data_IF_286529999462
#
_entry.id   IF_286529999462
#
_cell.length_a   1.000
_cell.length_b   1.000
_cell.length_c   1.000
_cell.angle_alpha   90.00
_cell.angle_beta   90.00
_cell.angle_gamma   90.00
#
_symmetry.space_group_name_H-M   'P 1'
#
loop_
_entity.id
_entity.type
_entity.pdbx_description
1 polymer ?
#
# COMPACT_ATOMS: atom_id res chain seq x y z
N UNK A 1 -20.26 -19.27 -11.74
CA UNK A 1 -19.04 -18.84 -11.50
C UNK A 1 -20.51 -18.15 -9.97
N UNK A 2 -20.16 -18.52 -8.91
CA UNK A 2 -20.56 -18.70 -7.54
C UNK A 2 -19.83 -17.62 -6.48
N UNK A 3 -20.46 -16.27 -7.06
CA UNK A 3 -19.86 -15.10 -5.82
C UNK A 3 -20.34 -15.35 -4.85
N UNK A 4 -19.49 -15.67 -3.46
CA UNK A 4 -19.74 -15.61 -2.39
C UNK A 4 -19.45 -14.29 -1.64
N UNK A 5 -20.58 -13.28 -2.08
CA UNK A 5 -20.67 -12.11 -0.76
C UNK A 5 -21.07 -12.59 0.69
N UNK A 6 -19.83 -12.19 1.62
CA UNK A 6 -19.92 -12.30 2.52
C UNK A 6 -21.43 -11.92 2.90
N UNK A 7 -22.09 -12.43 3.99
CA UNK A 7 -23.14 -11.84 4.54
C UNK A 7 -23.04 -10.70 4.92
N UNK A 8 -23.99 -9.73 4.71
CA UNK A 8 -23.85 -8.38 4.94
C UNK A 8 -24.26 -8.27 6.27
N UNK A 9 -23.33 -7.73 7.42
CA UNK A 9 -23.30 -7.54 8.97
C UNK A 9 -24.28 -6.20 9.26
N UNK A 10 -25.73 -6.37 9.31
CA UNK A 10 -26.73 -5.05 9.30
C UNK A 10 -26.06 -4.66 10.52
N UNK A 11 -25.35 -4.60 11.66
CA UNK A 11 -24.89 -4.01 13.09
C UNK A 11 -24.22 -2.72 12.81
N UNK A 12 -23.52 -2.50 11.45
CA UNK A 12 -22.63 -1.61 11.66
C UNK A 12 -23.75 -0.51 10.61
N UNK A 13 -24.76 -0.70 9.78
CA UNK A 13 -25.41 0.01 8.85
C UNK A 13 -26.65 0.78 9.62
N UNK A 14 -26.32 1.17 10.85
CA UNK A 14 -27.19 1.88 11.61
C UNK A 14 -26.98 3.76 11.65
N UNK A 15 -27.04 4.30 10.44
CA UNK A 15 -26.72 5.68 10.24
C UNK A 15 -26.17 5.84 8.93
N UNK A 16 -25.86 4.74 8.31
CA UNK A 16 -25.71 5.35 6.41
C UNK A 16 -27.27 5.32 5.60
N UNK A 17 -27.08 6.41 4.67
CA UNK A 17 -28.23 6.91 3.94
C UNK A 17 -28.29 5.44 2.75
N UNK A 18 -29.36 5.61 2.24
CA UNK A 18 -29.33 4.53 0.67
C UNK A 18 -28.34 4.83 -0.28
N UNK A 19 -28.48 6.05 -0.17
CA UNK A 19 -27.39 6.74 -1.42
C UNK A 19 -25.95 6.18 -0.65
N UNK A 20 -25.60 6.47 0.27
CA UNK A 20 -24.32 6.05 1.16
C UNK A 20 -23.75 4.70 0.64
N UNK A 21 -24.64 3.13 0.89
CA UNK A 21 -24.62 2.23 0.57
C UNK A 21 -24.52 1.98 -0.82
N UNK A 22 -25.02 2.32 -1.81
CA UNK A 22 -25.63 2.89 -3.61
C UNK A 22 -23.74 3.51 -3.84
N UNK A 23 -23.51 4.30 -2.82
CA UNK A 23 -21.77 4.93 -3.41
C UNK A 23 -20.92 4.10 -3.12
N UNK A 24 -21.13 3.19 -2.11
CA UNK A 24 -19.84 2.21 -1.60
C UNK A 24 -20.22 1.00 -2.58
N UNK A 25 -21.14 0.21 -3.14
CA UNK A 25 -21.40 -0.55 -3.99
C UNK A 25 -21.35 -0.15 -5.39
N UNK A 26 -21.32 1.11 -5.86
CA UNK A 26 -20.22 1.78 -6.82
C UNK A 26 -19.24 1.83 -6.93
N UNK A 27 -18.53 2.10 -5.58
CA UNK A 27 -16.86 2.42 -5.94
C UNK A 27 -16.93 0.94 -6.05
N UNK A 28 -16.40 -0.24 -5.15
CA UNK A 28 -16.55 -1.44 -5.78
C UNK A 28 -16.73 -2.40 -6.72
N UNK A 29 -17.79 -1.53 -7.48
CA UNK A 29 -17.76 -1.95 -8.86
C UNK A 29 -17.06 -1.08 -10.10
N UNK A 30 -16.90 -0.13 -9.88
CA UNK A 30 -15.57 1.10 -10.58
C UNK A 30 -14.44 0.32 -10.56
N UNK A 31 -13.70 -0.74 -9.34
CA UNK A 31 -12.37 -1.22 -9.04
C UNK A 31 -12.52 -2.49 -9.75
N UNK A 32 -13.54 -2.69 -10.32
CA UNK A 32 -13.54 -4.32 -10.84
C UNK A 32 -13.71 -3.84 -12.46
N UNK A 33 -14.39 -2.58 -13.12
CA UNK A 33 -14.65 -1.99 -14.53
C UNK A 33 -13.23 -1.34 -14.42
N UNK A 34 -12.87 -1.32 -13.65
CA UNK A 34 -11.37 -0.83 -14.49
C UNK A 34 -11.27 0.96 -14.22
N UNK A 35 -12.40 1.32 -13.35
CA UNK A 35 -12.51 2.38 -13.83
C UNK A 35 -13.89 3.28 -14.56
N UNK A 36 -14.78 2.04 -15.78
CA UNK A 36 -15.57 2.20 -16.01
C UNK A 36 -17.22 2.89 -15.64
N UNK A 37 -16.97 3.87 -15.41
CA UNK A 37 -18.41 3.96 -15.02
C UNK A 37 -19.77 4.09 -15.26
N UNK A 38 -20.00 3.36 -16.65
CA UNK A 38 -20.98 3.12 -17.56
C UNK A 38 -21.30 1.65 -17.15
N UNK A 39 -20.08 0.62 -17.21
CA UNK A 39 -20.55 -0.21 -17.13
C UNK A 39 -20.39 -0.14 -15.40
N UNK A 40 -20.13 -0.19 -14.43
CA UNK A 40 -19.92 0.31 -13.32
C UNK A 40 -21.46 0.45 -13.38
N UNK A 41 -22.25 0.97 -13.84
CA UNK A 41 -23.87 1.83 -13.11
C UNK A 41 -24.78 0.58 -13.91
N UNK A 42 -24.24 0.10 -15.24
CA UNK A 42 -25.07 -1.37 -15.83
C UNK A 42 -24.97 -2.13 -14.47
N UNK A 43 -23.86 -2.82 -14.43
CA UNK A 43 -24.07 -3.96 -13.03
C UNK A 43 -24.54 -3.36 -11.84
N UNK A 44 -24.45 -2.21 -11.55
CA UNK A 44 -25.49 -1.90 -10.11
C UNK A 44 -27.05 -1.79 -10.66
N UNK A 45 -27.23 -1.33 -12.14
CA UNK A 45 -28.46 -1.50 -12.11
C UNK A 45 -29.29 -2.52 -12.57
N UNK A 46 -28.69 -3.84 -12.91
CA UNK A 46 -28.78 -5.55 -12.94
C UNK A 46 -28.97 -5.56 -11.49
N UNK A 47 -27.83 -5.41 -10.43
CA UNK A 47 -28.32 -5.58 -9.01
C UNK A 47 -29.48 -5.14 -8.14
N UNK A 48 -29.74 -4.31 -9.00
CA UNK A 48 -30.99 -3.37 -8.47
C UNK A 48 -32.38 -4.05 -8.49
N UNK A 49 -32.07 -4.42 -9.95
CA UNK A 49 -33.22 -5.46 -10.53
C UNK A 49 -33.65 -6.70 -9.19
N UNK A 50 -32.04 -7.57 -9.18
CA UNK A 50 -32.61 -8.59 -8.82
C UNK A 50 -32.75 -8.79 -7.01
N UNK A 51 -31.87 -7.73 -6.23
CA UNK A 51 -31.74 -7.11 -5.11
C UNK A 51 -32.61 -6.35 -4.36
N UNK A 52 -32.94 -5.38 -4.78
CA UNK A 52 -33.44 -3.87 -4.84
C UNK A 52 -32.45 -3.26 -3.67
N UNK A 53 -31.11 -2.29 -4.16
CA UNK A 53 -29.88 -2.23 -3.68
C UNK A 53 -30.97 -0.44 -3.13
N UNK A 54 -32.23 -0.16 -4.29
CA UNK A 54 -32.81 0.75 -3.69
C UNK A 54 -34.17 1.07 -2.53
N UNK A 55 -34.81 2.03 -2.40
CA UNK A 55 -35.85 2.11 -1.66
C UNK A 55 -36.79 2.84 -2.62
N UNK A 56 -38.17 2.86 -1.67
CA UNK A 56 -39.44 3.33 -2.69
C UNK A 56 -39.03 4.39 -3.10
N UNK A 57 -38.38 5.68 -2.62
CA UNK A 57 -37.49 6.75 -2.47
C UNK A 57 -36.53 7.20 -3.52
N UNK A 58 -35.73 6.02 -3.65
CA UNK A 58 -34.11 6.44 -4.35
C UNK A 58 -34.16 5.53 -5.33
N UNK A 59 -34.51 5.41 -6.83
CA UNK A 59 -34.09 4.59 -7.43
C UNK A 59 -32.93 4.79 -8.20
N UNK A 60 -32.33 3.88 -9.39
CA UNK A 60 -31.25 4.34 -9.63
C UNK A 60 -31.17 5.56 -10.31
N UNK A 61 -32.14 6.48 -11.16
CA UNK A 61 -32.08 7.46 -11.67
C UNK A 61 -31.56 8.64 -10.61
N UNK A 62 -32.34 8.51 -9.68
CA UNK A 62 -32.07 9.32 -8.27
C UNK A 62 -30.76 9.61 -7.85
N UNK A 63 -29.73 7.97 -8.33
CA UNK A 63 -28.85 7.92 -7.55
C UNK A 63 -27.59 8.43 -8.86
N UNK A 64 -27.69 8.39 -9.61
CA UNK A 64 -27.04 8.44 -11.15
C UNK A 64 -27.07 10.29 -11.05
N UNK A 65 -28.47 11.23 -10.34
CA UNK A 65 -28.31 12.56 -10.50
C UNK A 65 -27.41 13.14 -8.77
N UNK A 66 -27.42 12.33 -7.88
CA UNK A 66 -26.97 12.75 -6.87
C UNK A 66 -25.77 12.60 -7.27
N UNK A 67 -24.89 11.51 -7.76
CA UNK A 67 -23.37 11.21 -8.06
C UNK A 67 -23.25 12.70 -8.78
N UNK A 68 -23.69 13.09 -9.72
CA UNK A 68 -23.42 14.02 -10.32
C UNK A 68 -23.70 15.14 -9.70
N UNK A 69 -24.74 15.98 -8.58
CA UNK A 69 -24.76 16.96 -7.87
C UNK A 69 -23.78 17.08 -6.66
N UNK A 70 -23.33 15.81 -6.46
CA UNK A 70 -22.19 15.63 -5.59
C UNK A 70 -20.85 15.77 -5.86
N UNK A 71 -20.88 15.98 -7.38
CA UNK A 71 -19.15 15.95 -8.10
C UNK A 71 -18.35 14.76 -8.30
N UNK A 72 -19.29 13.27 -7.98
CA UNK A 72 -18.53 11.51 -7.94
C UNK A 72 -18.64 11.83 -9.42
N UNK A 73 -19.94 11.89 -10.38
CA UNK A 73 -19.54 11.82 -11.87
C UNK A 73 -19.27 12.93 -12.81
N UNK A 74 -18.89 13.23 -14.01
CA UNK A 74 -19.08 14.10 -14.98
C UNK A 74 -19.98 13.75 -16.11
N UNK A 75 -20.63 14.47 -17.00
CA UNK A 75 -21.28 13.50 -18.57
C UNK A 75 -19.27 14.00 -18.88
N UNK A 76 -19.26 12.88 -19.88
CA UNK A 76 -18.48 13.26 -20.70
C UNK A 76 -19.11 13.75 -21.73
N UNK A 77 -17.95 13.84 -22.71
CA UNK A 77 -18.36 14.28 -24.03
C UNK A 77 -18.97 13.67 -25.29
N UNK A 78 -19.20 12.22 -24.94
CA UNK A 78 -20.14 11.48 -25.70
C UNK A 78 -21.79 11.09 -25.08
N UNK A 79 -23.18 11.66 -25.64
CA UNK A 79 -24.34 11.86 -24.71
C UNK A 79 -24.22 10.35 -24.42
N UNK A 80 -24.95 10.49 -23.05
CA UNK A 80 -25.10 9.56 -22.04
C UNK A 80 -23.75 8.66 -21.25
N UNK A 81 -22.89 9.19 -21.84
CA UNK A 81 -21.41 8.46 -21.25
C UNK A 81 -21.13 9.51 -19.63
N UNK A 82 -20.65 8.56 -18.95
CA UNK A 82 -19.97 9.24 -17.39
C UNK A 82 -18.78 9.18 -17.50
N UNK A 83 -17.77 10.12 -16.99
CA UNK A 83 -16.67 10.01 -16.47
C UNK A 83 -16.66 10.25 -15.26
N UNK A 84 -15.82 9.41 -14.20
CA UNK A 84 -15.05 9.58 -12.54
C UNK A 84 -14.86 10.64 -12.49
N UNK A 85 -14.41 11.54 -11.69
CA UNK A 85 -13.64 12.79 -10.74
C UNK A 85 -12.94 12.04 -10.14
N UNK A 86 -11.60 13.15 -9.69
CA UNK A 86 -11.18 13.21 -8.91
C UNK A 86 -11.83 12.88 -7.36
N UNK A 87 -12.82 13.27 -7.03
CA UNK A 87 -13.37 12.91 -5.62
C UNK A 87 -13.59 11.48 -5.68
N UNK A 88 -14.26 10.81 -7.00
CA UNK A 88 -14.35 9.15 -7.14
C UNK A 88 -13.13 8.73 -6.53
N UNK A 89 -12.05 8.84 -7.28
CA UNK A 89 -10.65 8.01 -7.01
C UNK A 89 -10.01 8.59 -5.83
N UNK A 90 -10.49 9.67 -5.42
CA UNK A 90 -10.16 10.07 -4.08
C UNK A 90 -10.56 8.76 -2.79
N UNK A 91 -12.60 8.63 -3.07
CA UNK A 91 -13.15 8.02 -2.39
C UNK A 91 -12.97 6.93 -2.29
N UNK A 92 -12.66 6.42 -3.36
CA UNK A 92 -12.21 4.43 -4.06
C UNK A 92 -10.63 4.34 -2.61
N UNK A 93 -9.89 5.11 -2.60
CA UNK A 93 -8.52 4.51 -1.87
C UNK A 93 -9.12 4.83 -0.49
N UNK A 94 -10.20 5.80 -0.19
CA UNK A 94 -10.76 5.80 1.29
C UNK A 94 -11.20 4.57 1.58
N UNK A 95 -12.08 3.98 1.01
CA UNK A 95 -12.85 2.94 1.43
C UNK A 95 -12.07 2.04 0.97
N UNK A 96 -11.06 1.43 -0.12
CA UNK A 96 -9.63 0.46 0.24
C UNK A 96 -9.11 0.30 1.33
N UNK A 97 -8.48 1.69 1.51
CA UNK A 97 -7.85 2.05 3.18
C UNK A 97 -8.56 1.40 4.74
N UNK A 98 -10.10 1.80 4.37
CA UNK A 98 -11.17 1.54 5.68
C UNK A 98 -11.00 -0.07 5.95
N UNK A 99 -11.47 -0.66 4.44
CA UNK A 99 -11.79 -2.02 4.09
C UNK A 99 -10.96 -2.45 4.50
N UNK A 100 -9.50 -2.29 4.34
CA UNK A 100 -8.24 -3.25 5.18
C UNK A 100 -7.98 -3.30 6.71
N UNK A 101 -8.11 -1.96 6.96
CA UNK A 101 -8.12 -1.75 8.21
C UNK A 101 -9.22 -2.41 9.45
N UNK A 102 -10.27 -2.59 8.99
CA UNK A 102 -11.19 -3.20 9.40
C UNK A 102 -11.12 -4.89 9.76
N UNK A 103 -10.58 -5.58 7.90
CA UNK A 103 -10.17 -6.78 8.55
C UNK A 103 -8.83 -6.99 9.25
N UNK A 104 -7.95 -5.83 9.59
CA UNK A 104 -7.16 -6.46 10.46
C UNK A 104 -7.43 -6.06 12.09
N UNK A 105 -8.57 -5.12 12.08
CA UNK A 105 -9.21 -5.19 13.27
C UNK A 105 -9.73 -6.33 14.04
N UNK A 106 -10.42 -6.66 13.11
CA UNK A 106 -10.85 -8.00 13.15
C UNK A 106 -10.49 -9.30 13.72
N UNK A 107 -8.55 -9.15 13.11
CA UNK A 107 -7.47 -10.42 12.82
C UNK A 107 -6.83 -10.23 14.00
N UNK A 108 -6.85 -8.46 14.69
CA UNK A 108 -5.63 -8.39 16.15
C UNK A 108 -6.48 -8.30 16.98
N UNK A 109 -7.66 -8.87 17.54
CA UNK A 109 -7.77 -10.02 18.95
C UNK A 109 -6.44 -9.93 19.67
N UNK A 110 -5.46 -10.58 19.07
CA UNK A 110 -4.79 -11.11 20.05
C UNK A 110 -3.66 -10.55 19.92
N UNK A 111 -3.17 -9.26 21.57
CA UNK A 111 -1.56 -9.34 21.46
C UNK A 111 -0.92 -8.14 21.34
N UNK A 112 -0.97 -7.48 22.30
CA UNK A 112 -0.59 -5.55 22.45
C UNK A 112 0.84 -6.17 23.16
N UNK A 113 1.99 -5.66 22.74
CA UNK A 113 3.37 -5.89 22.71
C UNK A 113 4.10 -4.75 22.38
N UNK A 114 4.52 -3.62 23.48
CA UNK A 114 4.88 -2.33 23.45
C UNK A 114 6.23 -2.97 23.40
N UNK A 115 7.06 -2.62 22.20
CA UNK A 115 8.41 -2.36 22.85
C UNK A 115 9.26 -0.87 22.62
N UNK A 116 9.82 -0.61 23.92
CA UNK A 116 10.08 1.30 23.95
C UNK A 116 11.51 0.84 23.77
N UNK A 117 11.90 1.63 22.43
CA UNK A 117 13.37 1.78 22.28
C UNK A 117 13.47 3.64 21.43
N UNK A 118 14.42 3.95 22.07
CA UNK A 118 14.66 5.38 21.91
C UNK A 118 15.20 5.58 20.10
N UNK A 119 14.59 7.07 19.48
CA UNK A 119 15.15 6.79 18.47
C UNK A 119 15.30 8.86 18.46
N UNK A 120 16.35 9.71 17.48
CA UNK A 120 16.11 11.32 17.58
C UNK A 120 15.43 11.40 16.40
N UNK A 121 14.17 12.12 16.66
CA UNK A 121 13.22 12.62 15.53
C UNK A 121 12.98 13.80 16.01
N UNK A 122 12.21 14.45 15.68
CA UNK A 122 12.05 15.95 15.79
C UNK A 122 10.25 16.00 16.21
N UNK A 123 10.02 14.80 16.64
CA UNK A 123 8.67 15.12 17.24
C UNK A 123 8.75 14.10 18.86
N UNK A 124 8.37 15.59 19.64
CA UNK A 124 8.91 15.01 21.46
C UNK A 124 7.72 14.14 21.56
N UNK A 125 7.97 13.09 22.53
CA UNK A 125 7.16 12.08 23.06
C UNK A 125 6.48 12.74 24.16
N UNK A 126 5.50 12.81 25.36
CA UNK A 126 5.15 12.87 26.70
C UNK A 126 6.36 12.27 27.39
N UNK A 127 6.40 11.31 27.01
CA UNK A 127 7.48 10.78 27.84
C UNK A 127 9.28 11.42 27.95
N UNK A 128 9.44 11.44 29.35
CA UNK A 128 10.99 11.80 29.27
C UNK A 128 11.51 10.49 29.91
N UNK A 129 13.20 10.74 29.50
CA UNK A 129 13.98 9.92 30.59
C UNK A 129 15.20 10.59 30.83
N UNK A 130 16.29 9.95 31.92
CA UNK A 130 17.52 10.70 32.12
C UNK A 130 18.28 10.96 30.64
N UNK A 131 18.73 12.04 30.72
CA UNK A 131 19.82 12.78 29.73
C UNK A 131 20.71 11.50 30.05
N UNK A 132 21.75 11.16 28.84
CA UNK A 132 22.62 10.41 28.37
C UNK A 132 23.87 11.29 27.56
N UNK A 133 24.91 11.16 27.67
CA UNK A 133 25.69 11.79 26.96
C UNK A 133 25.66 11.30 25.54
N UNK A 134 25.68 12.45 24.92
CA UNK A 134 25.39 12.47 23.63
C UNK A 134 24.22 13.10 23.30
N UNK A 135 22.83 12.95 23.59
CA UNK A 135 21.87 13.29 23.75
C UNK A 135 21.74 15.09 22.89
N UNK A 136 20.68 15.18 22.30
CA UNK A 136 20.69 16.55 21.76
C UNK A 136 20.19 17.21 23.08
N UNK A 137 20.63 18.12 23.27
CA UNK A 137 19.83 19.34 24.18
C UNK A 137 18.47 19.87 23.81
N UNK A 138 18.77 20.21 22.42
CA UNK A 138 17.40 20.70 22.27
C UNK A 138 15.52 19.79 22.48
N UNK A 139 15.85 18.90 22.73
CA UNK A 139 15.03 17.99 23.58
C UNK A 139 14.58 17.79 24.91
N UNK A 140 15.91 18.57 25.78
CA UNK A 140 15.77 18.97 27.06
C UNK A 140 13.83 19.16 27.37
N UNK A 141 13.59 18.60 28.97
CA UNK A 141 12.79 19.14 29.60
C UNK A 141 12.92 19.83 30.35
N UNK A 142 12.82 21.01 30.51
CA UNK A 142 13.64 22.08 31.22
C UNK A 142 12.77 22.28 32.54
N UNK A 143 11.56 21.57 32.67
CA UNK A 143 10.14 21.65 33.71
C UNK A 143 10.62 20.53 34.58
N UNK A 144 10.87 19.52 33.92
CA UNK A 144 11.25 18.40 34.87
C UNK A 144 12.73 18.58 35.51
N UNK A 145 13.51 18.70 34.30
CA UNK A 145 14.62 19.28 34.88
C UNK A 145 15.04 19.90 36.47
N UNK A 146 14.19 21.33 36.10
CA UNK A 146 13.68 21.88 37.24
C UNK A 146 13.70 21.31 38.29
N UNK A 147 12.02 20.37 37.99
CA UNK A 147 11.73 19.87 39.57
C UNK A 147 12.52 18.79 40.03
N UNK A 148 13.47 18.36 39.53
CA UNK A 148 14.22 17.59 39.96
C UNK A 148 15.55 18.50 40.98
N UNK A 149 15.97 19.08 40.19
CA UNK A 149 16.97 20.01 40.86
C UNK A 149 16.20 20.60 42.02
N UNK A 150 14.95 21.45 41.79
CA UNK A 150 14.42 21.77 43.14
C UNK A 150 13.96 20.69 44.20
N UNK A 151 13.70 19.39 43.99
CA UNK A 151 13.28 17.81 45.20
C UNK A 151 14.70 17.76 45.63
N UNK A 152 15.99 18.00 44.84
CA UNK A 152 16.97 17.74 45.88
C UNK A 152 17.58 18.63 46.46
N UNK A 153 17.41 20.00 46.13
CA UNK A 153 17.96 21.43 46.94
C UNK A 153 16.72 22.35 46.64
N UNK A 154 16.37 22.98 47.61
CA UNK A 154 15.31 24.36 47.47
C UNK A 154 16.12 25.35 47.78
N UNK A 155 17.30 25.65 48.39
CA UNK A 155 18.46 26.37 49.05
C UNK A 155 19.86 27.16 47.89
N UNK A 156 19.46 25.51 46.81
CA UNK A 156 20.97 25.41 45.66
C UNK A 156 20.22 25.06 44.34
N UNK A 157 19.75 26.00 43.22
CA UNK A 157 19.36 25.48 42.46
C UNK A 157 20.22 24.98 41.25
N UNK A 158 21.66 24.96 41.94
CA UNK A 158 22.55 24.31 40.82
C UNK A 158 22.22 22.83 39.72
N UNK A 159 22.37 22.88 38.68
CA UNK A 159 22.16 21.85 37.54
C UNK A 159 22.71 20.96 37.65
N UNK A 160 23.00 19.65 38.04
CA UNK A 160 24.09 18.52 37.92
C UNK A 160 23.19 17.50 36.83
N UNK A 161 24.27 16.84 36.31
CA UNK A 161 23.88 16.00 35.29
C UNK A 161 22.46 14.92 35.52
N UNK A 162 22.23 14.46 36.53
CA UNK A 162 21.47 13.54 37.37
C UNK A 162 19.89 14.62 37.10
N UNK A 163 19.69 15.87 37.42
CA UNK A 163 18.77 16.61 36.92
C UNK A 163 17.83 16.45 35.68
N UNK A 164 19.31 16.46 34.86
CA UNK A 164 18.73 16.56 33.27
C UNK A 164 17.54 15.62 32.88
N UNK A 165 16.67 15.78 32.42
CA UNK A 165 15.40 14.93 31.81
C UNK A 165 15.37 15.62 30.50
N UNK A 166 15.37 14.56 29.16
CA UNK A 166 14.97 14.83 27.73
C UNK A 166 14.12 14.05 27.33
N UNK A 167 12.79 14.99 26.53
CA UNK A 167 11.52 14.29 25.58
C UNK A 167 12.76 12.50 25.15
N UNK A 168 11.97 11.97 25.23
CA UNK A 168 11.70 10.77 24.39
C UNK A 168 11.47 11.19 22.88
N UNK A 169 12.25 11.18 21.92
CA UNK A 169 12.01 11.35 20.78
C UNK A 169 12.19 9.76 19.74
N UNK A 170 10.95 10.02 19.15
CA UNK A 170 10.79 8.51 18.37
C UNK A 170 11.20 8.93 16.84
N UNK A 171 12.78 7.76 16.52
CA UNK A 171 13.13 8.11 15.23
C UNK A 171 11.81 8.34 14.10
N UNK A 172 11.34 8.89 13.60
CA UNK A 172 10.59 8.44 12.25
C UNK A 172 11.86 8.59 11.08
N UNK A 173 12.86 7.76 10.46
CA UNK A 173 12.82 7.75 9.57
C UNK A 173 11.75 7.70 7.96
N UNK A 174 12.44 9.17 7.55
CA UNK A 174 11.69 8.60 6.02
C UNK A 174 11.84 7.45 5.34
N UNK A 175 10.79 6.92 4.38
CA UNK A 175 11.20 6.01 3.67
C UNK A 175 10.87 6.60 1.87
N UNK A 176 11.21 6.26 1.70
CA UNK A 176 10.84 6.03 -0.02
C UNK A 176 10.49 4.97 -0.35
N UNK A 177 8.87 4.62 -0.96
CA UNK A 177 8.32 3.16 -1.24
C UNK A 177 8.56 3.19 -2.94
N UNK A 178 9.00 1.93 -3.18
CA UNK A 178 8.10 1.78 -4.49
C UNK A 178 7.09 0.99 -5.09
N UNK A 179 5.84 0.87 -5.62
CA UNK A 179 5.10 -0.13 -5.26
C UNK A 179 5.31 -0.88 -6.60
N UNK A 180 5.68 -1.74 -7.05
CA UNK A 180 5.72 -2.70 -8.02
C UNK A 180 4.22 -3.31 -8.34
N UNK A 181 3.36 -3.44 -9.23
CA UNK A 181 2.13 -4.32 -9.54
C UNK A 181 2.30 -4.51 -10.89
N UNK A 182 2.62 -6.75 -10.99
CA UNK A 182 2.21 -7.48 -12.17
C UNK A 182 0.94 -6.83 -13.18
N UNK A 183 1.20 -6.70 -14.21
CA UNK A 183 0.12 -6.73 -14.72
C UNK A 183 0.32 -7.91 -16.40
N UNK A 184 0.94 -8.44 -15.74
CA UNK A 184 1.11 -9.58 -17.00
C UNK A 184 -0.23 -10.46 -17.11
N UNK A 185 -0.51 -11.45 -18.24
CA UNK A 185 -1.64 -11.82 -18.60
C UNK A 185 -1.72 -13.19 -17.36
N UNK A 186 -1.10 -13.60 -16.83
CA UNK A 186 -0.89 -14.17 -15.46
C UNK A 186 -1.85 -13.66 -14.09
N UNK A 187 -1.92 -12.77 -14.03
CA UNK A 187 -2.50 -12.28 -13.25
C UNK A 187 -3.95 -12.47 -12.81
N UNK A 188 -4.82 -12.71 -14.19
CA UNK A 188 -6.06 -13.19 -14.42
C UNK A 188 -6.35 -14.44 -14.67
N UNK A 189 -5.27 -15.48 -15.25
CA UNK A 189 -5.26 -16.44 -15.55
C UNK A 189 -5.82 -17.33 -14.50
N UNK A 190 -6.97 -18.41 -14.90
CA UNK A 190 -7.66 -19.30 -14.41
C UNK A 190 -8.71 -19.34 -13.59
N UNK A 191 -9.69 -18.36 -14.33
CA UNK A 191 -10.61 -17.47 -13.00
C UNK A 191 -10.54 -17.09 -11.85
N UNK A 192 -9.11 -16.97 -11.33
CA UNK A 192 -9.00 -16.34 -10.76
C UNK A 192 -8.31 -14.48 -11.19
N UNK A 193 -8.92 -13.47 -9.89
CA UNK A 193 -8.60 -12.23 -10.61
C UNK A 193 -7.74 -11.75 -9.16
N UNK A 194 -6.37 -11.58 -9.72
CA UNK A 194 -5.19 -11.38 -8.82
C UNK A 194 -5.26 -9.67 -9.13
N UNK A 195 -5.70 -9.14 -9.80
CA UNK A 195 -5.31 -7.64 -10.06
C UNK A 195 -6.39 -6.99 -9.11
N UNK A 196 -7.25 -6.89 -9.33
CA UNK A 196 -8.37 -6.18 -8.52
C UNK A 196 -7.78 -6.10 -6.71
N UNK A 197 -7.35 -7.64 -6.29
CA UNK A 197 -6.90 -7.27 -5.17
C UNK A 197 -5.81 -6.38 -4.88
N UNK A 198 -4.55 -6.39 -5.82
CA UNK A 198 -3.63 -5.91 -5.83
C UNK A 198 -3.63 -4.11 -6.02
N UNK A 199 -4.87 -3.90 -7.07
CA UNK A 199 -5.06 -2.50 -7.25
C UNK A 199 -5.64 -2.16 -5.53
N UNK A 200 -6.49 -2.52 -5.35
CA UNK A 200 -6.83 -2.14 -3.88
C UNK A 200 -5.86 -2.03 -2.35
N UNK A 201 -5.03 -2.58 -2.53
CA UNK A 201 -3.99 -2.61 -1.33
C UNK A 201 -3.12 -1.56 -2.11
N UNK A 202 -2.52 -1.57 -3.25
CA UNK A 202 -2.08 -0.50 -3.82
C UNK A 202 -2.58 0.91 -3.47
N UNK A 203 -3.71 1.15 -3.90
CA UNK A 203 -4.64 2.34 -3.39
C UNK A 203 -4.75 3.14 -1.85
N UNK A 204 -5.06 1.49 -0.73
CA UNK A 204 -4.93 1.98 0.49
C UNK A 204 -3.77 2.09 1.17
N UNK A 205 -2.89 1.56 0.63
CA UNK A 205 -1.11 2.16 0.89
C UNK A 205 -1.05 3.37 0.73
N UNK A 206 -1.69 3.69 -0.51
CA UNK A 206 -0.92 5.54 -1.41
C UNK A 206 -1.79 6.17 -0.23
N UNK A 207 -3.12 5.88 0.34
CA UNK A 207 -3.84 6.95 1.05
C UNK A 207 -3.23 6.99 2.45
N UNK A 208 -2.79 5.99 2.56
CA UNK A 208 -2.26 5.81 4.18
C UNK A 208 -1.09 6.61 4.39
N UNK A 209 -0.10 6.39 3.12
CA UNK A 209 1.09 7.34 2.98
C UNK A 209 0.75 8.70 2.94
N UNK A 210 -0.04 9.14 2.06
CA UNK A 210 -0.12 10.77 2.10
C UNK A 210 -1.12 11.26 3.18
N UNK A 211 -1.78 10.15 3.99
CA UNK A 211 -2.62 10.71 5.04
C UNK A 211 -1.41 10.86 6.17
N UNK A 212 -1.19 9.87 6.70
CA UNK A 212 -0.22 9.47 8.00
C UNK A 212 0.89 9.84 7.83
N UNK A 213 1.50 9.36 6.45
CA UNK A 213 3.30 9.37 6.47
C UNK A 213 3.89 11.12 5.76
N UNK A 214 3.44 11.65 5.14
CA UNK A 214 3.29 13.23 4.37
C UNK A 214 4.53 12.99 4.00
N UNK A 215 6.28 13.02 5.21
CA UNK A 215 7.55 12.86 4.86
C UNK A 215 8.00 11.81 4.10
N UNK A 216 7.13 10.86 4.04
CA UNK A 216 7.57 9.37 2.95
C UNK A 216 7.01 9.83 1.54
N UNK A 217 7.80 8.91 0.73
CA UNK A 217 7.27 9.15 -0.68
C UNK A 217 6.69 7.52 -1.30
N UNK A 218 5.68 7.68 -2.02
CA UNK A 218 5.24 6.45 -2.91
C UNK A 218 5.36 6.69 -4.08
N UNK A 219 5.92 5.77 -5.12
CA UNK A 219 5.53 5.67 -6.67
C UNK A 219 5.19 4.42 -7.12
N UNK A 220 4.89 4.17 -8.41
CA UNK A 220 3.89 3.26 -8.27
C UNK A 220 4.14 2.81 -10.18
N UNK A 221 4.59 1.45 -10.18
CA UNK A 221 5.39 1.13 -11.20
C UNK A 221 4.48 -0.28 -11.50
N UNK A 222 4.00 -0.19 -12.51
CA UNK A 222 3.37 -1.28 -13.40
C UNK A 222 4.30 -2.21 -14.37
N UNK A 223 4.78 -3.31 -13.96
CA UNK A 223 5.29 -4.19 -15.42
C UNK A 223 4.46 -5.55 -16.03
N UNK A 224 4.88 -5.48 -16.92
CA UNK A 224 4.71 -6.72 -17.64
C UNK A 224 5.60 -6.79 -19.18
N UNK A 225 5.75 -6.88 -20.51
CA UNK A 225 7.12 -6.60 -21.19
C UNK A 225 7.91 -5.42 -20.71
N UNK A 226 7.99 -4.77 -20.20
CA UNK A 226 7.95 -3.59 -20.37
C UNK A 226 7.48 -2.83 -18.19
N UNK A 227 8.57 -1.54 -18.07
CA UNK A 227 7.69 -1.30 -17.21
C UNK A 227 7.87 0.24 -17.29
N UNK A 228 6.79 0.46 -16.43
CA UNK A 228 7.17 2.28 -16.56
C UNK A 228 6.18 2.53 -15.38
N UNK A 229 5.61 3.76 -15.06
CA UNK A 229 5.23 4.43 -13.53
C UNK A 229 4.10 4.84 -13.80
N UNK A 230 3.15 4.85 -13.37
CA UNK A 230 2.11 5.39 -13.04
C UNK A 230 1.26 6.70 -12.13
N UNK A 231 0.27 7.63 -11.84
CA UNK A 231 0.04 7.87 -10.84
C UNK A 231 -0.90 7.49 -10.07
N UNK A 232 -1.03 7.58 -8.85
CA UNK A 232 -1.75 7.29 -7.79
C UNK A 232 -3.74 7.18 -8.48
N UNK A 233 -3.67 8.29 -9.11
CA UNK A 233 -5.32 8.40 -9.64
C UNK A 233 -5.52 7.23 -10.78
N UNK A 234 -4.95 6.92 -11.01
CA UNK A 234 -4.86 6.32 -12.44
C UNK A 234 -4.84 4.64 -11.58
N UNK A 235 -4.57 4.28 -10.65
CA UNK A 235 -4.43 3.06 -10.29
C UNK A 235 -6.23 2.30 -10.67
N UNK A 236 -7.23 3.11 -10.01
CA UNK A 236 -8.31 2.26 -10.47
C UNK A 236 -8.48 1.68 -12.17
N UNK A 237 -7.92 2.59 -13.31
CA UNK A 237 -7.96 2.64 -14.44
C UNK A 237 -6.85 1.28 -15.43
N UNK A 238 -5.93 0.71 -13.93
CA UNK A 238 -4.98 -0.43 -14.49
C UNK A 238 -6.02 -1.47 -14.80
N UNK A 239 -5.75 -1.64 -15.90
CA UNK A 239 -5.93 -3.56 -16.65
C UNK A 239 -4.90 -4.17 -16.65
N UNK A 240 -4.86 -5.62 -16.58
CA UNK A 240 -4.27 -6.43 -17.36
C UNK A 240 -3.81 -6.80 -19.05
N UNK A 241 -2.54 -6.52 -19.47
CA UNK A 241 -2.90 -6.67 -20.59
C UNK A 241 -2.05 -8.02 -20.98
N UNK A 242 -1.59 -8.46 -22.46
CA UNK A 242 -1.48 -9.64 -22.37
C UNK A 242 -0.14 -9.88 -22.86
N UNK A 243 0.34 -9.19 -21.61
CA UNK A 243 2.22 -9.36 -21.42
C UNK A 243 2.97 -10.58 -21.04
N UNK A 244 4.31 -10.41 -21.30
CA UNK A 244 4.91 -11.57 -20.10
C UNK A 244 5.31 -10.19 -18.80
N UNK A 245 6.20 -11.47 -17.65
CA UNK A 245 6.38 -10.65 -16.90
C UNK A 245 7.86 -10.81 -16.71
N UNK A 246 8.21 -9.14 -16.81
CA UNK A 246 9.65 -8.33 -16.76
C UNK A 246 9.73 -7.92 -15.79
N UNK A 247 9.82 -8.70 -14.52
CA UNK A 247 10.35 -8.53 -13.32
C UNK A 247 11.91 -7.59 -13.22
N UNK A 248 12.98 -8.25 -14.16
CA UNK A 248 14.38 -7.36 -14.59
C UNK A 248 13.97 -5.87 -14.47
N UNK A 249 13.29 -5.66 -15.49
CA UNK A 249 12.83 -3.91 -16.08
C UNK A 249 12.07 -3.05 -14.59
N UNK A 250 11.40 -3.84 -14.13
CA UNK A 250 10.34 -3.42 -12.87
C UNK A 250 11.53 -2.97 -11.82
N UNK A 251 12.17 -3.99 -11.18
CA UNK A 251 13.31 -3.65 -10.39
C UNK A 251 14.58 -2.50 -10.87
N UNK A 252 14.67 -2.34 -12.21
CA UNK A 252 15.70 -1.50 -12.88
C UNK A 252 14.91 -0.46 -12.98
N UNK A 253 14.02 0.09 -13.09
CA UNK A 253 13.40 1.48 -13.00
C UNK A 253 12.92 1.90 -11.45
N UNK A 254 12.60 0.70 -10.76
CA UNK A 254 12.13 0.65 -9.15
C UNK A 254 13.41 1.68 -8.48
N UNK A 255 14.93 0.69 -8.83
CA UNK A 255 16.21 1.17 -8.51
C UNK A 255 16.67 2.74 -9.33
N UNK A 256 16.04 3.12 -9.75
CA UNK A 256 16.51 4.39 -10.66
C UNK A 256 15.72 5.23 -9.92
N UNK A 257 14.14 5.07 -9.40
CA UNK A 257 13.80 6.09 -8.63
C UNK A 257 14.37 6.23 -7.56
N UNK A 258 14.42 5.00 -6.96
CA UNK A 258 14.63 5.03 -5.56
C UNK A 258 16.51 5.91 -5.29
N UNK A 259 17.35 5.68 -6.05
CA UNK A 259 18.63 6.55 -6.15
C UNK A 259 18.07 7.96 -5.93
N UNK A 260 17.28 8.42 -6.82
CA UNK A 260 17.11 10.10 -6.69
C UNK A 260 16.55 10.62 -5.61
N UNK A 261 15.82 9.84 -5.34
CA UNK A 261 15.24 9.94 -3.24
C UNK A 261 15.94 9.82 -2.55
N UNK A 262 16.12 11.05 -1.71
CA UNK A 262 17.05 11.64 -0.61
C UNK A 262 16.70 10.57 0.82
N UNK A 263 15.37 10.16 1.18
CA UNK A 263 14.98 9.52 1.99
C UNK A 263 16.09 8.52 2.50
N UNK A 264 16.31 7.78 3.66
CA UNK A 264 17.16 7.22 4.58
C UNK A 264 16.81 5.94 4.09
N UNK A 265 15.70 5.31 4.59
CA UNK A 265 15.18 4.04 3.77
C UNK A 265 14.34 4.02 2.41
N UNK A 266 14.80 2.95 1.81
CA UNK A 266 14.64 2.69 0.49
C UNK A 266 14.14 1.15 0.11
N UNK A 267 12.72 1.08 -0.27
CA UNK A 267 11.86 -0.29 -0.30
C UNK A 267 11.16 -0.27 -1.74
N UNK A 268 11.22 -1.40 -1.87
CA UNK A 268 10.48 -1.79 -3.24
C UNK A 268 9.80 -2.52 -2.55
N UNK A 269 8.27 -2.73 -3.01
CA UNK A 269 6.98 -3.62 -2.44
C UNK A 269 6.73 -4.40 -3.42
N UNK A 270 6.72 -5.46 -4.26
CA UNK A 270 6.51 -6.25 -5.04
C UNK A 270 5.03 -7.21 -5.09
N UNK A 271 4.15 -6.87 -5.84
CA UNK A 271 2.51 -7.52 -6.07
C UNK A 271 3.09 -8.62 -7.36
N UNK A 272 3.22 -10.16 -7.25
CA UNK A 272 3.34 -11.03 -8.03
C UNK A 272 3.08 -12.10 -8.12
N UNK A 273 2.96 -12.73 -8.96
CA UNK A 273 2.32 -14.23 -8.99
C UNK A 273 3.78 -15.18 -9.09
N UNK A 274 4.64 -14.33 -9.13
CA UNK A 274 6.24 -15.09 -9.53
C UNK A 274 6.81 -15.42 -10.38
N UNK A 275 6.24 -15.36 -11.65
CA UNK A 275 7.06 -16.15 -12.75
C UNK A 275 7.68 -15.11 -13.23
N UNK A 276 9.15 -14.77 -13.88
CA UNK A 276 9.48 -13.85 -14.73
C UNK A 276 9.66 -14.83 -16.04
N UNK A 277 9.03 -14.23 -16.82
CA UNK A 277 8.70 -14.52 -18.27
C UNK A 277 9.50 -13.63 -19.46
N UNK A 278 10.20 -12.19 -19.07
CA UNK A 278 10.77 -11.89 -20.17
C UNK A 278 12.07 -10.86 -19.33
N UNK A 279 12.84 -10.55 -20.44
CA UNK A 279 14.19 -9.73 -20.24
C UNK A 279 14.40 -8.51 -21.16
N UNK A 280 14.63 -7.68 -20.75
CA UNK A 280 15.53 -7.26 -22.10
C UNK A 280 17.16 -7.31 -22.46
N UNK A 281 17.28 -7.47 -23.66
CA UNK A 281 18.40 -7.80 -24.48
C UNK A 281 18.57 -6.93 -25.33
N UNK A 282 19.06 -5.95 -24.94
CA UNK A 282 19.61 -5.03 -26.00
C UNK A 282 18.41 -4.01 -26.27
N UNK A 283 18.20 -4.16 -27.69
CA UNK A 283 16.52 -3.31 -28.33
C UNK A 283 15.68 -4.57 -28.44
N UNK A 284 15.78 -6.03 -28.06
CA UNK A 284 14.87 -6.89 -28.27
C UNK A 284 14.39 -7.72 -26.94
N UNK A 285 13.30 -7.90 -26.53
CA UNK A 285 12.76 -8.61 -25.30
C UNK A 285 12.58 -9.90 -25.44
N UNK A 286 13.32 -10.73 -24.88
CA UNK A 286 14.02 -11.97 -24.89
C UNK A 286 12.53 -12.95 -24.08
N UNK A 287 12.09 -13.61 -24.46
CA UNK A 287 10.56 -14.27 -24.11
C UNK A 287 10.35 -15.69 -23.67
N UNK A 288 10.00 -16.04 -22.79
CA UNK A 288 9.61 -17.45 -22.73
C UNK A 288 8.42 -17.46 -21.86
N UNK A 289 7.66 -18.26 -22.64
CA UNK A 289 6.64 -18.06 -21.62
C UNK A 289 6.39 -19.70 -20.78
N UNK A 290 7.67 -20.63 -21.20
CA UNK A 290 7.29 -22.24 -21.11
C UNK A 290 8.40 -22.50 -19.54
N UNK A 291 7.52 -23.06 -18.28
CA UNK A 291 8.78 -22.98 -17.18
C UNK A 291 9.23 -21.74 -16.56
N UNK A 292 10.00 -21.39 -15.78
CA UNK A 292 11.36 -21.06 -15.22
C UNK A 292 12.40 -20.62 -16.22
N UNK A 293 12.82 -20.08 -17.10
CA UNK A 293 14.15 -19.93 -17.67
C UNK A 293 15.20 -19.34 -16.95
N UNK A 294 16.40 -20.39 -17.03
CA UNK A 294 17.02 -19.60 -15.93
C UNK A 294 18.20 -18.61 -16.47
N UNK A 295 18.07 -18.20 -17.53
CA UNK A 295 18.72 -17.01 -18.24
C UNK A 295 17.73 -15.69 -17.85
N UNK A 296 16.37 -15.84 -17.47
CA UNK A 296 16.08 -15.02 -17.16
C UNK A 296 15.94 -14.57 -15.43
N UNK A 297 15.88 -16.07 -15.09
CA UNK A 297 15.78 -15.67 -13.74
C UNK A 297 17.09 -15.43 -13.32
N UNK A 298 18.37 -15.66 -13.62
CA UNK A 298 20.33 -14.97 -12.94
C UNK A 298 19.55 -13.34 -13.20
N UNK A 299 19.40 -13.15 -14.58
CA UNK A 299 19.28 -11.66 -15.15
C UNK A 299 18.43 -11.05 -13.79
N UNK A 300 17.15 -11.36 -13.65
CA UNK A 300 16.63 -11.09 -12.63
C UNK A 300 17.06 -11.48 -10.88
N UNK A 301 17.46 -12.20 -10.82
CA UNK A 301 18.90 -12.30 -9.56
C UNK A 301 19.65 -11.61 -9.68
N UNK A 302 20.71 -10.90 -10.52
CA UNK A 302 21.50 -10.27 -10.45
C UNK A 302 20.73 -8.61 -10.10
N UNK A 303 19.66 -8.48 -10.74
CA UNK A 303 19.73 -7.02 -10.44
C UNK A 303 18.73 -6.85 -8.78
N UNK A 304 18.33 -7.99 -8.61
CA UNK A 304 17.71 -8.20 -7.16
C UNK A 304 19.44 -7.66 -6.16
N UNK A 305 20.59 -7.73 -6.27
CA UNK A 305 21.46 -8.40 -5.91
C UNK A 305 22.01 -6.34 -6.02
N UNK A 306 22.00 -5.90 -7.45
CA UNK A 306 22.86 -4.38 -7.58
C UNK A 306 21.58 -3.60 -6.50
N UNK A 307 19.92 -4.18 -6.35
CA UNK A 307 19.53 -2.90 -5.39
C UNK A 307 20.08 -3.30 -3.97
N UNK A 308 20.24 -4.60 -3.76
CA UNK A 308 20.73 -4.96 -1.93
C UNK A 308 22.00 -4.24 -1.74
N UNK A 309 23.10 -3.33 -3.03
CA UNK A 309 23.67 -3.36 -2.91
C UNK A 309 23.64 -1.68 -2.98
N UNK A 310 22.94 -1.23 -3.58
CA UNK A 310 22.10 0.18 -3.14
C UNK A 310 21.36 0.62 -2.41
N UNK A 311 21.37 -0.50 -0.97
CA UNK A 311 20.70 -0.34 0.78
C UNK A 311 19.18 -0.50 -0.47
N UNK A 312 18.77 -0.88 -1.04
CA UNK A 312 17.18 -1.13 -1.27
C UNK A 312 16.81 -2.73 -0.82
N UNK A 313 15.89 -2.50 -0.23
CA UNK A 313 15.40 -3.85 0.20
C UNK A 313 14.15 -3.95 -0.26
N UNK A 314 13.94 -5.53 -1.15
CA UNK A 314 12.84 -5.59 -1.74
C UNK A 314 11.92 -6.73 -1.04
N UNK A 315 10.73 -6.69 -0.95
CA UNK A 315 9.37 -7.18 -0.21
C UNK A 315 8.24 -7.78 -1.37
N UNK A 316 8.34 -9.15 -1.62
CA UNK A 316 7.66 -9.36 -2.08
C UNK A 316 6.48 -10.56 -1.68
N UNK A 317 5.07 -9.63 -2.25
CA UNK A 317 4.12 -10.16 -2.02
C UNK A 317 3.44 -11.19 -3.14
N UNK A 318 3.60 -12.55 -2.76
CA UNK A 318 3.30 -13.38 -4.22
C UNK A 318 1.67 -13.83 -3.52
N UNK A 319 0.99 -13.56 -4.98
CA UNK A 319 -0.40 -13.88 -4.87
C UNK A 319 -0.66 -15.46 -5.23
N UNK A 320 0.00 -16.18 -5.63
CA UNK A 320 -0.14 -17.74 -5.82
C UNK A 320 0.34 -18.36 -4.98
N UNK A 321 -0.48 -20.26 -5.24
CA UNK A 321 -0.17 -20.66 -3.80
C UNK A 321 1.11 -21.84 -4.50
N UNK A 322 1.32 -21.77 -6.25
CA UNK A 322 2.12 -22.61 -6.53
C UNK A 322 3.72 -22.65 -6.15
N UNK A 323 3.93 -24.06 -5.58
CA UNK A 323 5.10 -24.41 -4.66
C UNK A 323 6.84 -23.54 -5.61
N UNK A 324 6.34 -24.18 -7.28
CA UNK A 324 7.46 -24.03 -7.90
C UNK A 324 8.23 -22.54 -7.96
N UNK A 325 6.88 -21.55 -8.23
CA UNK A 325 7.01 -20.40 -8.13
C UNK A 325 7.19 -19.66 -7.06
N UNK A 326 6.97 -20.64 -5.72
CA UNK A 326 7.68 -19.99 -4.73
C UNK A 326 9.11 -20.18 -4.31
N UNK A 327 9.98 -21.39 -5.35
CA UNK A 327 11.24 -21.77 -5.66
C UNK A 327 12.12 -19.94 -6.20
N UNK A 328 11.01 -19.69 -7.24
CA UNK A 328 12.34 -18.18 -7.47
C UNK A 328 11.82 -17.45 -6.67
N UNK A 329 10.77 -16.67 -6.12
CA UNK A 329 10.82 -15.76 -5.02
C UNK A 329 11.25 -16.11 -3.85
N UNK A 330 11.81 -17.57 -3.32
CA UNK A 330 12.87 -17.45 -2.30
C UNK A 330 14.44 -17.36 -2.28
N UNK A 331 14.47 -17.47 -3.78
CA UNK A 331 15.91 -17.33 -4.68
C UNK A 331 16.47 -15.91 -4.08
N UNK A 332 15.07 -14.89 -5.01
CA UNK A 332 15.12 -13.59 -5.09
C UNK A 332 14.96 -12.73 -3.41
N UNK A 333 14.73 -13.40 -2.93
CA UNK A 333 14.56 -12.98 -1.33
C UNK A 333 15.65 -12.99 -0.90
N UNK A 334 16.73 -14.24 -0.94
CA UNK A 334 17.84 -14.87 -0.36
C UNK A 334 18.78 -13.44 -1.17
N UNK A 335 18.59 -13.20 -2.47
CA UNK A 335 19.83 -12.72 -3.10
C UNK A 335 19.31 -10.83 -3.40
N UNK A 336 18.58 -10.64 -2.29
CA UNK A 336 18.57 -9.21 -1.56
C UNK A 336 18.53 -9.30 -0.56
N UNK A 337 18.23 -9.74 -0.16
CA UNK A 337 18.01 -10.65 1.64
C UNK A 337 16.86 -9.63 2.17
N UNK A 338 15.79 -9.50 1.38
CA UNK A 338 14.73 -8.86 1.50
C UNK A 338 13.67 -9.66 2.01
N UNK A 339 12.29 -9.83 1.88
CA UNK A 339 10.92 -10.68 2.67
C UNK A 339 10.21 -10.99 1.34
N UNK A 340 9.58 -12.21 1.74
CA UNK A 340 8.28 -12.85 1.00
C UNK A 340 7.77 -13.00 1.80
N UNK A 341 6.35 -12.40 1.17
CA UNK A 341 5.11 -12.91 2.05
C UNK A 341 4.05 -13.93 0.75
N UNK A 342 4.12 -15.19 1.38
CA UNK A 342 3.11 -16.07 0.48
C UNK A 342 1.84 -16.24 0.93
N UNK A 343 0.70 -15.56 0.63
CA UNK A 343 -0.65 -14.75 1.14
C UNK A 343 -1.54 -15.22 -0.23
N UNK A 344 -2.54 -15.63 0.48
CA UNK A 344 -4.04 -15.81 -0.29
C UNK A 344 -4.25 -14.11 -0.52
N UNK A 345 -5.17 -13.78 -1.66
CA UNK A 345 -5.61 -12.58 -1.93
C UNK A 345 -6.02 -11.90 -0.80
N UNK A 346 -6.68 -12.50 -0.14
CA UNK A 346 -7.75 -11.79 0.93
C UNK A 346 -6.59 -11.40 2.45
N UNK A 347 -5.39 -11.97 2.37
CA UNK A 347 -4.93 -11.39 3.57
C UNK A 347 -3.66 -10.38 2.64
N UNK A 348 -3.73 -10.61 1.40
CA UNK A 348 -2.53 -9.34 1.11
C UNK A 348 -1.83 -7.78 1.75
N UNK A 349 -3.38 -7.27 1.66
CA UNK A 349 -3.40 -6.24 2.67
C UNK A 349 -2.77 -6.38 3.80
N UNK A 350 -3.10 -6.89 4.89
CA UNK A 350 -2.50 -6.82 6.06
C UNK A 350 -0.87 -7.82 6.17
N UNK A 351 -0.33 -8.29 5.22
CA UNK A 351 1.19 -8.67 5.32
C UNK A 351 1.58 -7.09 4.93
N UNK A 352 1.47 -6.34 3.59
CA UNK A 352 1.69 -5.52 3.01
C UNK A 352 1.59 -3.85 4.38
N UNK A 353 1.02 -4.00 4.61
CA UNK A 353 1.09 -2.99 5.89
C UNK A 353 1.64 -2.92 7.24
N UNK A 354 1.41 -4.43 7.69
CA UNK A 354 2.22 -4.77 8.67
C UNK A 354 3.85 -4.55 8.23
N UNK A 355 4.13 -5.19 7.40
CA UNK A 355 5.47 -5.29 6.34
C UNK A 355 6.32 -3.06 6.63
N UNK A 356 5.03 -2.21 5.71
CA UNK A 356 5.48 -1.13 5.56
C UNK A 356 5.82 -0.01 7.14
N UNK A 357 5.10 -0.56 8.57
CA UNK A 357 4.97 -0.11 9.43
C UNK A 357 6.27 -0.46 10.03
N UNK A 358 6.65 -1.87 10.09
CA UNK A 358 8.04 -2.38 10.50
C UNK A 358 8.87 -1.67 10.08
N UNK A 359 9.28 -1.67 8.61
CA UNK A 359 10.12 -1.00 8.22
C UNK A 359 10.74 0.25 8.22
N UNK A 360 9.56 0.87 9.17
CA UNK A 360 9.67 2.58 9.21
C UNK A 360 10.49 2.97 10.39
N UNK A 361 10.59 1.82 11.36
CA UNK A 361 10.68 1.51 12.75
C UNK A 361 12.13 0.68 13.09
N UNK A 362 12.64 0.42 11.89
CA UNK A 362 14.07 -0.35 11.09
C UNK A 362 15.33 0.86 12.30
N UNK A 363 15.83 0.30 13.15
CA UNK A 363 17.38 1.14 13.55
C UNK A 363 18.37 0.92 12.79
N UNK A 364 18.99 2.23 11.72
CA UNK A 364 19.77 1.68 11.46
C UNK A 364 21.37 1.91 11.92
N UNK A 365 21.96 0.71 12.21
CA UNK A 365 22.68 -0.09 12.59
C UNK A 365 24.32 0.87 11.76
#
# INVERSE_FOLDING_TARGET
MDYRFSKWDERHAAGQTTLEKMLKIFNQLLVYTNGDANQALQWMTEMDRQYGLGDDEIGMGEFIEWLKREGYLEDAAERGEFKITGKTTKKIREDSLNEIFTTLRKQSAFGNHKIPRTGSSDERMPETRAWTFGDNLQNLDMTATLNNALKRSITDISLIEEDFRIYETEHQTTCATVLMIDVSHSMILYGEDRITPAKKVAMALAELILTRYPKDSLDIILFGDEAWTVDVKDLPFVSVGPYHTNTKAGLALARQILKRKKNQNKQIFMITDGKPSAINEGIKIYKNSFGLDRKIVNKTLDEAVVCRKDKITITTFMVTSDPYLQGFVRELTEANQGRAYFSGLDNLGEYLFIDYIRNRRKKLR
#
